data_IF_280300832055
#
_entry.id   IF_280300832055
#
_cell.length_a   1.000
_cell.length_b   1.000
_cell.length_c   1.000
_cell.angle_alpha   90.00
_cell.angle_beta   90.00
_cell.angle_gamma   90.00
#
_symmetry.space_group_name_H-M   'P 1'
#
loop_
_entity.id
_entity.type
_entity.pdbx_description
1 polymer ?
#
# COMPACT_ATOMS: atom_id res chain seq x y z
N UNK A 1 -3.45 11.66 19.64
CA UNK A 1 -4.63 10.18 19.52
C UNK A 1 -5.57 10.67 18.87
N UNK A 2 -5.62 10.05 17.79
CA UNK A 2 -6.61 10.24 16.30
C UNK A 2 -7.83 9.22 17.06
N UNK A 3 -8.76 9.40 17.04
CA UNK A 3 -9.96 8.24 17.27
C UNK A 3 -9.68 7.44 15.90
N UNK A 4 -10.65 6.45 16.17
CA UNK A 4 -10.72 5.23 14.86
C UNK A 4 -11.23 4.32 14.94
N UNK A 5 -12.19 3.54 14.28
CA UNK A 5 -13.24 2.63 13.90
C UNK A 5 -12.21 1.78 12.79
N UNK A 6 -12.77 0.58 13.31
CA UNK A 6 -12.62 -0.58 12.37
C UNK A 6 -13.78 -0.98 12.33
N UNK A 7 -14.15 -1.19 10.96
CA UNK A 7 -15.50 -1.55 10.35
C UNK A 7 -15.37 -2.00 9.04
N UNK A 8 -16.19 -2.79 8.42
CA UNK A 8 -16.58 -3.12 7.12
C UNK A 8 -18.21 -2.69 6.74
N UNK A 9 -18.54 -1.77 7.08
CA UNK A 9 -20.14 -1.24 7.18
C UNK A 9 -19.61 -0.12 5.98
N UNK A 10 -20.36 -0.42 4.90
CA UNK A 10 -19.83 1.10 3.76
C UNK A 10 -20.60 2.17 4.18
N UNK A 11 -21.20 2.29 5.32
CA UNK A 11 -21.87 4.00 5.36
C UNK A 11 -20.97 4.63 6.06
N UNK A 12 -20.39 3.92 7.03
CA UNK A 12 -19.00 4.17 7.91
C UNK A 12 -18.24 4.41 7.31
N UNK A 13 -17.63 3.63 6.22
CA UNK A 13 -16.26 3.76 5.04
C UNK A 13 -16.69 5.09 4.48
N UNK A 14 -17.66 5.42 3.99
CA UNK A 14 -18.17 6.65 2.81
C UNK A 14 -17.87 7.84 4.20
N UNK A 15 -18.45 7.69 5.21
CA UNK A 15 -18.58 8.97 5.88
C UNK A 15 -17.17 9.23 6.90
N UNK A 16 -16.42 8.61 6.64
CA UNK A 16 -14.97 8.71 6.80
C UNK A 16 -13.91 9.67 6.33
N UNK A 17 -13.25 10.31 7.46
CA UNK A 17 -12.62 11.84 6.83
C UNK A 17 -11.36 11.12 6.03
N UNK A 18 -10.71 10.12 6.48
CA UNK A 18 -9.73 9.16 6.32
C UNK A 18 -10.14 7.48 6.11
N UNK A 19 -9.70 6.47 4.87
CA UNK A 19 -9.68 5.52 5.04
C UNK A 19 -8.40 4.99 5.40
N UNK A 20 -8.23 3.76 5.62
CA UNK A 20 -6.85 3.01 5.83
C UNK A 20 -7.06 1.51 5.28
N UNK A 21 -6.82 0.64 4.56
CA UNK A 21 -6.70 -0.42 4.32
C UNK A 21 -5.59 -1.36 4.62
N UNK A 22 -6.09 -2.30 5.78
CA UNK A 22 -4.72 -2.81 6.45
C UNK A 22 -3.95 -3.52 5.73
N UNK A 23 -2.73 -3.83 6.32
CA UNK A 23 -2.12 -4.93 5.16
C UNK A 23 -1.71 -6.25 5.41
N UNK A 24 -3.19 -7.23 6.54
CA UNK A 24 -3.29 -8.09 6.66
C UNK A 24 -3.88 -9.20 5.90
N UNK A 25 -3.48 -10.85 5.50
CA UNK A 25 -3.76 -11.27 4.72
C UNK A 25 -3.40 -11.75 3.79
N UNK A 26 -4.11 -12.27 2.27
CA UNK A 26 -3.69 -12.49 0.76
C UNK A 26 -4.51 -11.87 0.25
N UNK A 27 -4.06 -11.16 -0.95
CA UNK A 27 -4.66 -10.68 -2.23
C UNK A 27 -6.15 -11.27 -2.53
N UNK A 28 -5.91 -12.83 -2.76
CA UNK A 28 -7.16 -13.24 -2.66
C UNK A 28 -8.35 -13.44 -1.68
N UNK A 29 -7.70 -13.39 -0.50
CA UNK A 29 -8.72 -13.52 0.62
C UNK A 29 -9.12 -12.20 1.11
N UNK A 30 -8.82 -11.35 0.92
CA UNK A 30 -8.64 -9.75 0.76
C UNK A 30 -9.83 -9.11 0.04
N UNK A 31 -9.87 -9.63 -1.23
CA UNK A 31 -10.36 -9.44 -2.63
C UNK A 31 -11.70 -10.25 -2.65
N UNK A 32 -11.94 -11.56 -1.83
CA UNK A 32 -12.78 -11.86 -1.72
C UNK A 32 -13.99 -11.16 -0.88
N UNK A 33 -13.60 -10.63 0.56
CA UNK A 33 -14.25 -10.22 1.46
C UNK A 33 -14.65 -8.86 0.97
N UNK A 34 -14.43 -8.47 0.43
CA UNK A 34 -14.56 -6.54 -0.03
C UNK A 34 -15.87 -7.22 -1.10
N UNK A 35 -15.84 -8.07 -1.82
CA UNK A 35 -16.65 -8.25 -3.10
C UNK A 35 -18.09 -8.93 -2.17
N UNK A 36 -17.89 -9.67 -1.12
CA UNK A 36 -19.02 -10.53 -0.62
C UNK A 36 -19.74 -9.44 0.14
N UNK A 37 -18.96 -7.70 0.46
CA UNK A 37 -19.59 -6.53 1.42
C UNK A 37 -20.05 -5.69 0.10
N UNK A 38 -19.80 -5.76 -1.08
CA UNK A 38 -20.07 -4.84 -2.43
C UNK A 38 -19.30 -3.73 -1.96
N UNK A 39 -17.96 -4.10 -0.60
CA UNK A 39 -16.62 -2.84 -0.96
C UNK A 39 -15.96 -2.59 -1.66
N UNK A 40 -15.79 -3.16 -2.69
CA UNK A 40 -14.66 -3.27 -3.96
C UNK A 40 -15.23 -1.65 -4.69
N UNK A 41 -16.57 -2.09 -4.72
CA UNK A 41 -17.54 -0.43 -5.90
C UNK A 41 -17.50 0.38 -4.60
N UNK A 42 -17.74 0.10 -3.63
CA UNK A 42 -17.68 1.61 -2.60
C UNK A 42 -15.98 2.21 -2.54
N UNK A 43 -15.07 1.28 -2.03
CA UNK A 43 -13.93 1.82 -1.96
C UNK A 43 -13.25 2.72 -3.42
N UNK A 44 -13.82 2.16 -4.39
CA UNK A 44 -12.88 2.40 -6.01
C UNK A 44 -13.95 3.87 -6.19
N UNK A 45 -14.86 4.30 -5.32
CA UNK A 45 -15.54 5.35 -5.41
C UNK A 45 -15.31 6.44 -4.74
N UNK A 46 -14.42 6.44 -3.15
CA UNK A 46 -14.21 7.83 -2.41
C UNK A 46 -13.58 8.44 -2.96
N UNK A 47 -14.18 9.47 -2.23
CA UNK A 47 -13.21 10.96 -2.50
C UNK A 47 -12.35 11.51 -1.45
N UNK A 48 -12.62 11.13 -0.49
CA UNK A 48 -11.53 11.33 0.85
C UNK A 48 -10.07 10.50 0.80
N UNK A 49 -9.20 10.99 1.22
CA UNK A 49 -8.19 10.33 1.45
C UNK A 49 -7.74 8.55 1.89
N UNK A 50 -7.73 7.80 0.79
CA UNK A 50 -7.23 6.69 0.71
C UNK A 50 -5.73 5.94 1.30
N UNK A 51 -5.04 5.28 2.31
CA UNK A 51 -4.07 5.08 2.45
C UNK A 51 -4.21 3.18 2.45
N UNK A 52 -3.58 2.62 1.19
CA UNK A 52 -3.28 1.07 1.23
C UNK A 52 -1.91 1.03 1.70
N UNK A 53 -1.89 0.01 3.18
CA UNK A 53 -0.32 -0.21 3.92
C UNK A 53 -0.08 -2.07 3.30
N UNK A 54 0.97 -2.45 2.89
CA UNK A 54 1.22 -3.71 2.48
C UNK A 54 0.45 -4.62 0.95
N UNK A 55 -0.64 -5.37 1.51
CA UNK A 55 -1.84 -5.92 0.96
C UNK A 55 -2.34 -5.04 0.78
N UNK A 56 -3.14 -4.16 1.73
CA UNK A 56 -3.76 -3.24 1.39
C UNK A 56 -3.53 -2.20 -0.03
N UNK A 57 -2.10 -1.87 0.05
CA UNK A 57 -1.60 -1.32 -1.58
C UNK A 57 -1.77 -2.11 -2.66
N UNK A 58 -1.69 -3.15 -2.25
CA UNK A 58 -1.39 -4.26 -3.71
C UNK A 58 -2.65 -4.52 -4.04
N UNK A 59 -4.17 -4.56 -3.39
CA UNK A 59 -4.84 -4.68 -3.99
C UNK A 59 -5.80 -3.47 -4.72
N UNK A 60 -4.71 -2.39 -4.71
CA UNK A 60 -5.40 -1.04 -5.11
C UNK A 60 -4.70 -1.39 -7.09
N UNK A 61 -4.06 -1.79 -7.33
CA UNK A 61 -3.57 -2.51 -8.53
C UNK A 61 -5.10 -3.25 -9.67
N UNK A 62 -4.33 -3.67 -10.97
CA UNK A 62 -5.37 -4.32 -11.32
C UNK A 62 -5.39 -5.47 -11.26
N UNK A 63 -4.24 -6.01 -11.20
CA UNK A 63 -3.72 -7.47 -10.74
C UNK A 63 -2.89 -8.05 -9.65
N UNK A 64 -2.88 -8.78 -9.23
CA UNK A 64 -1.84 -9.71 -7.87
C UNK A 64 -1.65 -11.13 -8.83
N UNK A 65 -0.27 -11.17 -8.77
CA UNK A 65 0.19 -12.71 -8.94
C UNK A 65 0.03 -13.98 -7.71
N UNK A 66 -0.03 -12.63 -6.47
CA UNK A 66 -0.88 -13.61 -5.85
C UNK A 66 -1.99 -14.37 -5.57
N UNK A 67 -2.25 -15.31 -5.83
CA UNK A 67 -3.39 -16.19 -6.09
C UNK A 67 -4.09 -15.72 -7.67
N UNK A 68 -3.49 -15.59 -8.04
CA UNK A 68 -3.98 -15.18 -9.76
C UNK A 68 -5.33 -14.00 -9.71
N UNK A 69 -5.40 -13.02 -8.56
CA UNK A 69 -6.28 -12.43 -8.34
C UNK A 69 -6.48 -11.42 -8.61
N UNK A 70 -7.35 -10.93 -9.60
CA UNK A 70 -8.01 -9.50 -10.26
C UNK A 70 -8.34 -8.86 -8.94
N UNK A 71 -7.87 -7.27 -8.52
CA UNK A 71 -7.76 -6.33 -7.93
C UNK A 71 -8.81 -5.40 -8.33
N UNK A 72 -8.48 -4.00 -7.41
CA UNK A 72 -9.56 -2.87 -8.12
C UNK A 72 -9.44 -1.85 -8.74
N UNK A 73 -8.09 -1.92 -9.43
CA UNK A 73 -7.74 -0.98 -10.53
C UNK A 73 -7.92 0.47 -10.85
N UNK A 74 -7.21 0.63 -9.42
CA UNK A 74 -6.94 2.04 -9.00
C UNK A 74 -5.57 2.40 -10.16
N UNK A 75 -4.67 1.68 -9.84
CA UNK A 75 -3.34 1.75 -10.24
C UNK A 75 -3.64 1.03 -11.66
N UNK A 76 -3.27 1.46 -12.92
CA UNK A 76 -2.75 1.05 -14.19
C UNK A 76 -2.20 -0.08 -14.65
N UNK A 77 -1.39 -0.78 -12.99
CA UNK A 77 -0.26 -2.04 -12.93
C UNK A 77 -0.63 -3.01 -12.33
N UNK A 78 0.25 -4.15 -12.43
CA UNK A 78 0.31 -5.69 -11.99
C UNK A 78 1.61 -5.52 -10.77
N UNK A 79 0.98 -6.41 -9.37
CA UNK A 79 1.91 -7.14 -8.56
C UNK A 79 2.61 -8.32 -9.36
N UNK A 80 3.46 -8.18 -9.38
CA UNK A 80 4.68 -9.48 -9.28
C UNK A 80 5.30 -9.97 -8.31
N UNK A 81 5.66 -11.19 -8.03
CA UNK A 81 6.18 -11.98 -7.53
C UNK A 81 7.63 -11.84 -7.62
N UNK A 82 8.78 -11.49 -6.49
CA UNK A 82 9.90 -11.28 -6.09
C UNK A 82 10.47 -12.79 -6.79
N UNK A 83 11.57 -12.65 -7.67
CA UNK A 83 12.18 -14.16 -7.96
C UNK A 83 13.30 -14.10 -7.00
N UNK A 84 13.31 -15.63 -6.48
CA UNK A 84 14.33 -15.92 -5.70
C UNK A 84 15.52 -16.47 -6.22
N UNK A 85 16.72 -16.10 -5.72
CA UNK A 85 17.99 -16.01 -5.97
C UNK A 85 19.12 -16.71 -4.27
N UNK A 86 19.90 -17.18 -4.94
CA UNK A 86 20.94 -17.41 -3.24
C UNK A 86 21.21 -16.44 -3.10
N UNK A 87 21.28 -14.55 -3.45
CA UNK A 87 21.48 -14.35 -2.98
C UNK A 87 19.68 -13.34 -2.26
N UNK A 88 19.11 -14.00 -2.58
CA UNK A 88 17.59 -13.28 -2.49
C UNK A 88 16.79 -13.84 -1.64
N UNK A 89 16.47 -13.51 -0.70
CA UNK A 89 15.65 -14.41 -0.05
C UNK A 89 13.51 -14.14 -0.20
N UNK A 90 13.48 -14.58 -0.62
CA UNK A 90 11.49 -14.55 -0.85
C UNK A 90 10.89 -15.18 0.72
N UNK A 91 10.21 -14.20 1.44
CA UNK A 91 9.44 -13.04 1.75
C UNK A 91 10.87 -11.85 1.46
N UNK A 92 10.59 -10.63 1.35
CA UNK A 92 11.97 -9.46 1.74
C UNK A 92 11.00 -9.59 3.64
N UNK A 93 11.78 -9.58 4.37
CA UNK A 93 11.38 -9.28 5.55
C UNK A 93 12.49 -8.59 6.25
N UNK A 94 12.82 -7.71 6.68
CA UNK A 94 13.38 -6.46 7.58
C UNK A 94 13.26 -5.33 7.15
N UNK A 95 14.22 -4.05 7.46
CA UNK A 95 14.00 -3.05 6.98
C UNK A 95 14.82 -2.48 5.87
N UNK A 96 14.22 -1.48 4.72
CA UNK A 96 14.96 -1.06 3.71
C UNK A 96 14.82 0.18 3.67
N UNK A 97 16.15 0.53 2.51
CA UNK A 97 15.90 2.44 2.36
C UNK A 97 14.56 2.25 1.35
N UNK A 98 14.00 3.60 1.83
CA UNK A 98 12.81 4.26 0.61
C UNK A 98 13.28 5.60 0.55
N UNK A 99 13.17 5.99 -0.86
CA UNK A 99 13.67 7.20 -1.58
C UNK A 99 12.55 7.67 -2.37
N UNK A 100 12.40 8.44 -1.63
CA UNK A 100 10.91 9.57 -2.69
C UNK A 100 11.74 10.35 -3.62
N UNK A 101 11.20 10.25 -4.64
CA UNK A 101 11.58 11.09 -5.84
C UNK A 101 11.19 12.75 -5.58
N UNK A 102 9.99 12.91 -5.38
CA UNK A 102 9.86 14.20 -4.91
C UNK A 102 10.71 15.50 -3.73
N UNK A 103 11.83 16.44 -4.17
CA UNK A 103 12.33 17.24 -3.21
C UNK A 103 11.65 17.57 -2.23
N UNK A 104 10.24 17.56 -1.88
CA UNK A 104 9.21 18.16 -1.21
C UNK A 104 9.49 17.29 0.01
N UNK A 105 9.41 15.73 -0.66
CA UNK A 105 9.03 14.61 0.73
C UNK A 105 10.34 13.76 0.58
N UNK A 106 11.86 14.44 0.24
CA UNK A 106 12.88 13.60 0.58
C UNK A 106 13.52 13.65 2.67
N UNK A 107 12.61 14.14 2.97
CA UNK A 107 12.65 14.18 4.50
C UNK A 107 11.67 13.03 5.11
N UNK A 108 10.96 12.57 4.28
CA UNK A 108 10.75 10.94 4.53
C UNK A 108 11.22 9.77 4.65
N UNK A 109 12.75 10.35 3.48
CA UNK A 109 13.86 8.93 3.24
C UNK A 109 14.16 8.35 4.29
N UNK A 110 13.79 7.13 5.27
CA UNK A 110 14.68 6.44 5.51
C UNK A 110 14.36 5.36 5.51
N UNK A 111 14.62 3.95 6.39
CA UNK A 111 14.62 2.91 6.48
C UNK A 111 13.29 2.49 6.96
N UNK A 112 12.33 1.82 6.67
CA UNK A 112 10.85 1.48 6.90
C UNK A 112 10.80 -0.73 6.93
N UNK A 113 10.29 -0.98 7.55
CA UNK A 113 10.21 -2.40 8.05
C UNK A 113 8.86 -2.82 6.73
N UNK A 114 9.55 -3.94 5.36
CA UNK A 114 8.88 -4.56 4.96
C UNK A 114 9.00 -6.36 5.18
N UNK A 115 7.55 -6.64 4.60
CA UNK A 115 7.35 -8.09 4.71
C UNK A 115 6.68 -8.73 3.55
N UNK A 116 7.35 -8.57 2.63
CA UNK A 116 6.24 -8.74 1.16
C UNK A 116 7.24 -9.82 0.59
N UNK A 117 6.13 -10.69 -0.61
CA UNK A 117 6.85 -11.44 -1.64
C UNK A 117 6.56 -10.94 -3.00
N UNK A 118 5.88 -10.07 -2.81
CA UNK A 118 5.28 -9.64 -4.02
C UNK A 118 5.10 -7.67 -4.19
N UNK A 119 5.68 -7.58 -5.17
CA UNK A 119 5.85 -5.84 -5.29
C UNK A 119 5.16 -5.23 -7.03
N UNK A 120 5.11 -4.08 -7.10
CA UNK A 120 4.79 -3.24 -7.77
C UNK A 120 6.08 -2.60 -8.57
N UNK A 121 6.18 -3.15 -9.88
CA UNK A 121 7.42 -2.49 -10.90
C UNK A 121 7.40 -1.11 -10.28
N UNK A 122 8.22 -0.17 -10.66
CA UNK A 122 8.28 1.19 -10.84
C UNK A 122 7.48 1.35 -11.94
N UNK A 123 6.50 2.81 -12.16
CA UNK A 123 5.93 3.14 -13.36
C UNK A 123 5.48 4.64 -12.80
N UNK A 124 4.59 5.13 -13.29
CA UNK A 124 4.18 6.82 -13.63
C UNK A 124 3.52 7.22 -11.85
N UNK A 125 3.13 6.67 -11.45
CA UNK A 125 2.34 6.66 -10.30
C UNK A 125 3.36 6.62 -9.12
N UNK A 126 4.49 6.28 -9.22
CA UNK A 126 5.21 6.00 -7.99
C UNK A 126 5.85 7.32 -7.58
N UNK A 127 6.18 6.99 -5.92
CA UNK A 127 6.04 8.53 -5.14
C UNK A 127 8.17 8.24 -4.70
N UNK A 128 7.93 6.78 -4.17
CA UNK A 128 9.23 6.18 -3.68
C UNK A 128 9.58 4.95 -4.29
N UNK A 129 10.74 4.25 -4.11
CA UNK A 129 11.50 3.71 -4.33
C UNK A 129 12.15 2.63 -2.98
N UNK A 130 12.14 1.15 -3.16
CA UNK A 130 13.64 0.46 -2.72
C UNK A 130 14.05 -0.13 -3.90
N UNK A 131 15.31 -0.93 -3.47
CA UNK A 131 15.79 -1.97 -3.86
C UNK A 131 15.53 -2.85 -3.19
N UNK A 132 15.47 -4.10 -3.96
CA UNK A 132 15.65 -5.67 -3.31
C UNK A 132 15.77 -6.76 -4.60
N UNK A 133 17.08 -6.59 -5.37
CA UNK A 133 16.95 -6.89 -6.01
C UNK A 133 17.07 -6.47 -7.34
N UNK A 134 16.25 -5.65 -7.57
CA UNK A 134 15.48 -5.20 -8.36
C UNK A 134 14.83 -3.47 -7.54
N UNK A 135 14.64 -2.46 -8.11
CA UNK A 135 14.18 -1.31 -7.82
C UNK A 135 12.24 -1.53 -8.03
N UNK A 136 11.72 -1.19 -6.93
CA UNK A 136 10.12 -1.55 -7.06
C UNK A 136 10.03 -0.53 -6.31
N UNK A 137 8.49 -0.02 -6.06
CA UNK A 137 7.74 0.85 -5.45
C UNK A 137 6.90 0.62 -4.33
N UNK A 138 7.54 1.47 -3.66
CA UNK A 138 7.57 1.67 -2.44
C UNK A 138 6.30 2.69 -1.83
N UNK A 139 6.18 3.47 -2.28
CA UNK A 139 5.34 4.69 -2.68
C UNK A 139 4.58 4.73 -3.63
N UNK A 140 3.23 4.68 -3.72
CA UNK A 140 2.15 4.86 -5.27
C UNK A 140 1.29 5.65 -4.87
N UNK A 141 1.35 6.78 -5.21
CA UNK A 141 0.24 7.75 -5.41
C UNK A 141 -0.99 8.25 -6.81
N UNK A 142 -1.77 8.26 -6.58
CA UNK A 142 -3.04 8.45 -7.43
C UNK A 142 -4.12 9.56 -7.22
N UNK A 143 -4.73 10.31 -7.60
CA UNK A 143 -5.49 11.57 -6.54
C UNK A 143 -6.01 11.00 -5.07
N UNK A 144 -6.57 10.81 -4.73
CA UNK A 144 -6.62 10.34 -3.35
C UNK A 144 -6.32 9.06 -2.64
N UNK A 145 -5.85 8.13 -3.48
CA UNK A 145 -5.08 7.13 -3.10
C UNK A 145 -3.72 7.04 -2.75
N UNK A 146 -3.37 6.61 -1.85
CA UNK A 146 -2.33 6.23 -1.46
C UNK A 146 -1.60 5.20 -1.24
N UNK A 147 -0.57 4.37 -1.81
CA UNK A 147 -0.29 2.89 -1.23
C UNK A 147 1.12 2.91 -0.44
N UNK A 148 1.45 1.81 0.60
CA UNK A 148 2.64 1.80 1.25
C UNK A 148 2.88 0.75 0.67
N UNK A 149 3.88 -0.14 0.22
CA UNK A 149 4.19 -1.49 0.77
C UNK A 149 4.95 -1.95 1.92
N UNK A 150 5.80 -1.07 2.51
CA UNK A 150 6.37 -0.86 4.13
C UNK A 150 5.27 -0.80 5.10
N UNK A 151 5.58 -1.67 5.81
CA UNK A 151 4.36 -1.40 7.69
C UNK A 151 4.94 -0.14 8.15
N UNK A 152 3.97 0.77 8.10
CA UNK A 152 4.42 2.39 8.56
C UNK A 152 4.61 1.76 10.52
N UNK A 153 3.36 0.92 10.78
CA UNK A 153 2.90 0.70 12.02
C UNK A 153 4.15 -0.04 12.79
N UNK A 154 5.11 -0.71 11.62
CA UNK A 154 6.47 -1.41 12.28
C UNK A 154 7.57 -0.75 12.42
N UNK A 155 7.81 0.70 11.67
CA UNK A 155 8.33 1.57 11.22
C UNK A 155 9.52 2.63 11.76
N UNK A 156 9.05 2.50 13.45
CA UNK A 156 9.22 3.28 14.28
C UNK A 156 9.03 5.17 14.09
N UNK A 157 9.65 5.92 14.45
CA UNK A 157 9.91 7.21 13.70
C UNK A 157 9.68 7.34 12.64
N UNK A 158 10.14 6.51 11.63
CA UNK A 158 9.81 6.60 10.48
C UNK A 158 8.25 6.48 9.33
N UNK A 159 7.81 5.73 10.28
CA UNK A 159 6.37 4.92 10.24
C UNK A 159 5.47 6.12 11.03
N UNK A 160 5.24 6.91 11.80
CA UNK A 160 4.84 7.75 12.23
C UNK A 160 4.86 8.93 11.66
N UNK A 161 6.30 9.55 10.64
CA UNK A 161 6.53 10.39 10.25
C UNK A 161 5.15 10.39 8.73
N UNK A 162 5.60 9.08 7.80
CA UNK A 162 4.84 8.85 6.92
C UNK A 162 3.53 9.31 7.46
N UNK A 163 2.91 8.23 8.76
CA UNK A 163 1.44 8.50 8.78
C UNK A 163 0.59 9.95 9.18
N UNK A 164 1.81 10.56 9.63
CA UNK A 164 1.56 11.87 10.17
C UNK A 164 1.33 12.75 8.23
N UNK A 165 2.13 12.22 7.44
CA UNK A 165 2.50 13.36 6.37
C UNK A 165 1.30 12.80 5.49
N UNK A 166 0.27 11.59 5.21
CA UNK A 166 -0.69 10.55 5.62
C UNK A 166 -2.11 11.55 5.75
N UNK A 167 -2.12 12.06 6.82
CA UNK A 167 -3.35 12.30 7.49
C UNK A 167 -3.18 14.04 7.64
N UNK A 168 -2.12 14.41 6.68
CA UNK A 168 -2.20 16.09 6.81
C UNK A 168 -2.51 16.00 4.63
N UNK A 169 -2.91 15.21 4.84
CA UNK A 169 -3.60 15.53 3.26
C UNK A 169 -5.21 15.94 3.26
N UNK A 170 -5.44 17.28 3.39
CA UNK A 170 -6.67 17.55 2.58
C UNK A 170 -7.36 17.58 1.62
#
# INVERSE_FOLDING_TARGET
HIPYVITDISDEIIKAQYVILPGVGSAQNVMKHLESKNLNNVITQLKQPVLGICIGMQILFNYSAEGNTKCLGIFDENIDMFSESNLLKVPQMGWNKVEFSDAKLKKLNDYYYFANSFYAKTFDSTKAMSDYGSAFSSVVQKDNFLGCQFHPEKSAEAGVRFLKYFLTKS
#
